data_IF_789386896095
#
_entry.id   IF_789386896095
#
_cell.length_a   1.000
_cell.length_b   1.000
_cell.length_c   1.000
_cell.angle_alpha   90.00
_cell.angle_beta   90.00
_cell.angle_gamma   90.00
#
_symmetry.space_group_name_H-M   'P 1'
#
loop_
_entity.id
_entity.type
_entity.pdbx_description
1 polymer ?
#
# COMPACT_ATOMS: atom_id res chain seq x y z
N UNK A 1 27.20 8.89 9.69
CA UNK A 1 26.91 8.18 8.71
C UNK A 1 25.49 8.30 8.00
N UNK A 2 25.52 7.93 7.27
CA UNK A 2 23.91 7.85 6.10
C UNK A 2 23.43 6.52 6.28
N UNK A 3 22.23 6.63 6.60
CA UNK A 3 21.29 5.50 6.56
C UNK A 3 20.23 5.63 5.06
N UNK A 4 20.73 4.66 3.71
CA UNK A 4 19.72 4.69 2.54
C UNK A 4 18.64 3.95 2.60
N UNK A 5 18.79 3.30 3.45
CA UNK A 5 16.79 2.31 3.71
C UNK A 5 16.00 3.21 3.28
N UNK A 6 15.64 4.52 3.98
CA UNK A 6 14.63 5.09 3.86
C UNK A 6 14.42 5.66 2.16
N UNK A 7 15.77 6.50 1.60
CA UNK A 7 15.57 7.02 0.70
C UNK A 7 15.44 5.97 -0.43
N UNK A 8 15.69 4.67 -0.15
CA UNK A 8 15.57 3.36 -1.81
C UNK A 8 14.29 3.49 -1.48
N UNK A 9 13.72 3.10 0.03
CA UNK A 9 12.24 2.67 0.06
C UNK A 9 11.32 3.36 -0.38
N UNK A 10 11.26 5.11 -0.24
CA UNK A 10 10.72 6.15 -0.62
C UNK A 10 10.83 5.90 -2.16
N UNK A 11 11.84 5.90 -3.00
CA UNK A 11 12.04 6.07 -4.58
C UNK A 11 11.17 4.75 -5.11
N UNK A 12 11.35 3.17 -4.25
CA UNK A 12 11.21 2.34 -5.36
C UNK A 12 9.29 2.23 -5.10
N UNK A 13 8.97 2.74 -3.84
CA UNK A 13 7.43 2.82 -3.46
C UNK A 13 6.88 4.28 -4.67
N UNK A 14 7.90 5.31 -4.80
CA UNK A 14 7.05 6.23 -5.71
C UNK A 14 7.09 5.50 -7.24
N UNK A 15 7.90 4.99 -7.81
CA UNK A 15 7.80 4.49 -9.09
C UNK A 15 6.83 2.89 -8.92
N UNK A 16 6.22 2.65 -8.11
CA UNK A 16 5.35 1.74 -7.99
C UNK A 16 3.83 2.36 -7.78
N UNK A 17 4.02 3.20 -7.12
CA UNK A 17 2.31 4.63 -7.51
C UNK A 17 2.30 4.98 -8.95
N UNK A 18 3.66 5.26 -9.45
CA UNK A 18 3.84 6.00 -10.71
C UNK A 18 2.86 5.23 -11.65
N UNK A 19 3.40 3.84 -11.63
CA UNK A 19 3.17 3.04 -12.71
C UNK A 19 1.36 2.80 -12.16
N UNK A 20 1.22 2.75 -10.77
CA UNK A 20 -0.33 2.31 -10.74
C UNK A 20 -0.95 3.20 -10.33
N UNK A 21 -0.76 4.67 -9.91
CA UNK A 21 -1.69 5.85 -10.01
C UNK A 21 -1.31 7.08 -11.37
N UNK A 22 -0.78 6.31 -11.97
CA UNK A 22 -0.25 7.42 -12.84
C UNK A 22 0.69 8.59 -12.68
N UNK A 23 1.36 8.67 -11.43
CA UNK A 23 1.82 10.18 -10.70
C UNK A 23 2.79 9.67 -9.37
N UNK A 24 3.37 10.37 -9.41
CA UNK A 24 4.61 10.08 -8.24
C UNK A 24 4.60 11.32 -7.24
N UNK A 25 4.80 11.12 -5.78
CA UNK A 25 5.05 11.55 -5.00
C UNK A 25 5.98 12.31 -4.61
N UNK A 26 5.64 13.51 -3.88
CA UNK A 26 6.97 14.36 -2.78
C UNK A 26 7.53 13.65 -1.85
N UNK A 27 8.95 13.45 -1.60
CA UNK A 27 9.23 12.78 -0.49
C UNK A 27 8.97 13.17 0.91
N UNK A 28 8.43 14.25 0.75
CA UNK A 28 7.58 15.00 2.23
C UNK A 28 6.49 15.04 1.83
N UNK A 29 5.83 14.72 0.92
CA UNK A 29 4.35 14.20 1.34
C UNK A 29 4.11 13.40 2.21
N UNK A 30 3.01 14.31 3.23
CA UNK A 30 2.64 13.41 4.33
C UNK A 30 2.11 12.21 4.33
N UNK A 31 0.64 12.22 3.39
CA UNK A 31 0.00 11.17 3.21
C UNK A 31 1.07 9.32 2.60
N UNK A 32 1.62 10.02 1.40
CA UNK A 32 2.88 8.99 1.10
C UNK A 32 3.75 8.21 2.21
N UNK A 33 4.37 9.96 2.97
CA UNK A 33 5.14 8.69 3.91
C UNK A 33 4.09 8.24 5.46
N UNK A 34 2.91 8.30 5.45
CA UNK A 34 2.15 7.32 6.24
C UNK A 34 1.36 5.71 5.42
N UNK A 35 1.90 5.90 3.98
CA UNK A 35 1.64 4.44 3.21
C UNK A 35 2.65 3.90 3.74
N UNK A 36 3.82 4.39 3.26
CA UNK A 36 5.02 3.99 3.39
C UNK A 36 5.38 3.44 4.86
N UNK A 37 5.66 3.92 5.78
CA UNK A 37 5.54 3.29 7.28
C UNK A 37 4.33 2.48 7.52
N UNK A 38 3.20 2.58 6.85
CA UNK A 38 2.05 1.21 7.31
C UNK A 38 2.82 -0.12 6.01
N UNK A 39 3.58 0.40 4.75
CA UNK A 39 3.74 -0.92 3.90
C UNK A 39 5.20 -1.75 5.27
N UNK A 40 5.99 -0.32 5.44
CA UNK A 40 7.23 -0.87 6.71
C UNK A 40 6.91 -2.04 7.33
N UNK A 41 5.49 -1.45 8.20
CA UNK A 41 4.98 -2.38 9.53
C UNK A 41 4.43 -3.75 8.80
N UNK A 42 3.44 -3.61 7.34
CA UNK A 42 3.35 -4.98 7.15
C UNK A 42 4.33 -5.78 6.61
N UNK A 43 5.82 -4.90 6.07
CA UNK A 43 6.60 -6.11 6.03
C UNK A 43 7.13 -6.59 6.29
N UNK A 44 7.82 -6.12 7.86
CA UNK A 44 8.12 -6.07 9.08
C UNK A 44 7.70 -7.48 10.07
N UNK A 45 5.83 -7.11 9.98
CA UNK A 45 5.55 -8.47 10.16
C UNK A 45 5.58 -9.27 9.26
N UNK A 46 5.66 -9.68 8.25
CA UNK A 46 5.30 -10.64 7.16
C UNK A 46 6.85 -11.71 7.27
N UNK A 47 7.98 -10.83 7.13
CA UNK A 47 8.88 -11.54 7.60
C UNK A 47 9.71 -12.01 8.96
N UNK A 48 8.18 -11.49 9.89
CA UNK A 48 9.14 -12.06 11.35
C UNK A 48 8.04 -13.65 11.50
N UNK A 49 8.79 -14.08 12.53
CA UNK A 49 7.83 -14.85 13.24
C UNK A 49 7.02 -15.60 13.87
N UNK A 50 5.99 -13.89 14.24
CA UNK A 50 4.82 -13.71 14.53
C UNK A 50 3.63 -14.45 13.44
N UNK A 51 4.23 -13.79 12.31
CA UNK A 51 3.62 -14.08 10.79
C UNK A 51 3.27 -15.59 10.39
N UNK A 52 4.14 -16.26 10.53
CA UNK A 52 4.22 -18.16 10.60
C UNK A 52 2.79 -18.71 11.46
N UNK A 53 3.17 -18.14 12.54
CA UNK A 53 2.01 -18.18 13.92
C UNK A 53 0.27 -17.82 13.44
N UNK A 54 0.70 -16.64 13.07
CA UNK A 54 -0.65 -15.89 12.49
C UNK A 54 -1.33 -16.58 11.36
N UNK A 55 -0.24 -17.63 10.91
CA UNK A 55 -1.02 -18.35 9.34
C UNK A 55 -1.39 -19.79 9.99
N UNK A 56 -0.52 -20.17 11.08
CA UNK A 56 -0.93 -21.57 11.21
C UNK A 56 -1.99 -21.51 12.19
N UNK A 57 -2.20 -20.52 12.96
CA UNK A 57 -3.03 -21.07 14.17
C UNK A 57 -3.81 -19.20 14.53
N UNK A 58 -4.41 -19.24 13.20
CA UNK A 58 -5.61 -17.65 13.10
C UNK A 58 -6.44 -17.30 14.42
N UNK A 59 -7.19 -18.68 14.72
CA UNK A 59 -8.39 -18.57 15.62
C UNK A 59 -7.86 -18.20 17.05
N UNK A 60 -6.64 -18.56 17.41
CA UNK A 60 -5.84 -18.66 18.43
C UNK A 60 -5.54 -17.21 18.89
N UNK A 61 -4.28 -16.90 17.52
CA UNK A 61 -4.26 -15.13 17.33
C UNK A 61 -4.91 -14.34 17.20
N UNK A 62 -6.42 -14.40 17.11
CA UNK A 62 -7.18 -13.77 16.88
C UNK A 62 -7.78 -12.80 18.48
N UNK A 63 -7.66 -13.90 18.88
CA UNK A 63 -7.52 -13.29 20.46
C UNK A 63 -6.29 -12.84 21.33
N UNK A 64 -5.16 -13.01 20.93
CA UNK A 64 -4.00 -11.99 21.61
C UNK A 64 -3.78 -10.91 21.38
N UNK A 65 -3.25 -10.00 21.96
CA UNK A 65 -2.53 -8.77 21.63
C UNK A 65 -1.86 -9.28 20.77
N UNK A 66 -0.68 -7.94 19.83
CA UNK A 66 0.59 -8.27 19.14
C UNK A 66 0.62 -7.73 17.68
N UNK A 67 1.65 -8.16 17.16
CA UNK A 67 1.79 -7.40 16.16
C UNK A 67 1.13 -7.20 14.82
N UNK A 68 0.60 -8.72 14.99
CA UNK A 68 -0.51 -9.03 13.17
C UNK A 68 -1.62 -7.90 13.66
N UNK A 69 -2.29 -7.47 14.78
CA UNK A 69 -3.26 -5.99 14.96
C UNK A 69 -2.35 -5.07 14.33
N UNK A 70 -1.49 -4.59 14.60
CA UNK A 70 -0.92 -3.52 14.19
C UNK A 70 -0.68 -3.50 12.40
N UNK A 71 -0.26 -4.77 12.20
CA UNK A 71 -0.21 -4.84 10.55
C UNK A 71 -1.49 -5.25 10.08
N UNK A 72 -2.37 -5.66 10.83
CA UNK A 72 -4.21 -5.14 9.79
C UNK A 72 -4.04 -3.90 9.82
N UNK A 73 -3.87 -3.17 10.70
CA UNK A 73 -4.00 -1.62 11.02
C UNK A 73 -3.28 -0.67 9.86
N UNK A 74 -2.26 -1.32 9.42
CA UNK A 74 -1.69 -0.96 8.60
C UNK A 74 -2.13 -1.39 6.87
N UNK A 75 -2.71 -2.42 6.91
CA UNK A 75 -3.19 -3.06 5.64
C UNK A 75 -4.32 -2.12 5.94
N UNK A 76 -5.78 -1.73 6.94
CA UNK A 76 -5.94 -0.81 6.27
C UNK A 76 -6.08 0.11 5.88
N UNK A 77 -4.76 1.02 6.22
CA UNK A 77 -4.73 2.39 6.02
C UNK A 77 -3.84 2.21 4.53
N UNK A 78 -3.23 1.12 3.90
CA UNK A 78 -2.83 1.17 2.70
C UNK A 78 -3.75 0.87 1.80
N UNK A 79 -4.93 -0.18 2.15
CA UNK A 79 -6.17 0.02 1.67
C UNK A 79 -6.95 0.66 1.36
N UNK A 80 -7.45 1.64 2.10
CA UNK A 80 -8.00 2.95 2.35
C UNK A 80 -7.22 3.74 1.08
N UNK A 81 -5.48 3.87 1.27
CA UNK A 81 -5.27 4.86 0.03
C UNK A 81 -5.78 4.32 -1.02
N UNK A 82 -5.10 2.91 -1.28
CA UNK A 82 -5.72 2.70 -3.01
C UNK A 82 -7.10 2.87 -3.30
N UNK A 83 -7.83 2.99 -2.54
CA UNK A 83 -9.71 2.85 -2.27
C UNK A 83 -9.78 4.10 -2.84
N UNK A 84 -8.69 5.54 -2.20
CA UNK A 84 -9.31 6.92 -2.68
C UNK A 84 -8.61 6.86 -4.07
N UNK A 85 -6.90 6.51 -4.61
CA UNK A 85 -6.95 6.60 -5.71
C UNK A 85 -7.87 6.12 -6.72
N UNK A 86 -8.28 5.39 -6.64
CA UNK A 86 -9.50 4.58 -7.09
C UNK A 86 -10.88 5.44 -7.91
N UNK A 87 -11.48 6.05 -6.49
CA UNK A 87 -12.30 6.42 -6.49
C UNK A 87 -11.34 8.02 -7.22
N UNK A 88 -10.32 8.58 -7.35
CA UNK A 88 -10.21 9.75 -7.65
C UNK A 88 -10.08 9.25 -9.59
N UNK A 89 -10.11 7.94 -10.00
CA UNK A 89 -9.42 7.78 -11.27
C UNK A 89 -11.28 7.53 -11.89
N UNK A 90 -12.28 6.91 -11.56
CA UNK A 90 -13.28 7.36 -11.93
C UNK A 90 -13.83 8.41 -11.79
N UNK A 91 -14.08 9.44 -11.02
CA UNK A 91 -14.39 10.79 -11.11
C UNK A 91 -13.97 11.15 -12.48
N UNK A 92 -12.36 11.08 -12.91
CA UNK A 92 -11.78 11.71 -14.08
C UNK A 92 -11.76 10.44 -15.24
N UNK A 93 -13.10 9.89 -15.17
CA UNK A 93 -13.79 8.64 -16.28
C UNK A 93 -13.78 9.50 -17.60
N UNK A 94 -12.41 10.11 -18.25
CA UNK A 94 -12.61 11.15 -19.39
C UNK A 94 -11.75 10.91 -21.03
N UNK A 95 -11.14 9.44 -20.55
CA UNK A 95 -9.39 9.38 -21.02
C UNK A 95 -10.26 8.18 -22.21
N UNK A 96 -10.00 8.25 -23.13
CA UNK A 96 -10.21 7.52 -24.63
C UNK A 96 -9.25 6.52 -24.05
N UNK A 97 -8.18 6.35 -23.23
CA UNK A 97 -7.23 5.24 -23.29
C UNK A 97 -6.23 5.51 -21.99
N UNK A 98 -6.40 4.75 -21.26
CA UNK A 98 -6.21 4.24 -19.66
C UNK A 98 -4.10 4.67 -19.69
N UNK A 99 -3.86 5.41 -18.76
CA UNK A 99 -2.56 6.05 -18.70
C UNK A 99 -1.96 5.66 -17.55
N UNK A 100 -2.48 4.12 -16.74
CA UNK A 100 -2.12 3.60 -15.63
C UNK A 100 -2.75 2.61 -15.29
N UNK A 101 -2.43 2.11 -14.38
CA UNK A 101 -3.41 0.38 -13.91
C UNK A 101 -4.16 0.52 -13.54
N UNK A 102 -4.80 1.77 -13.11
CA UNK A 102 -6.02 1.78 -11.82
C UNK A 102 -7.01 2.11 -13.46
N UNK A 103 -6.92 2.76 -14.28
CA UNK A 103 -7.37 3.02 -15.46
C UNK A 103 -7.54 1.79 -16.31
N UNK A 104 -6.29 1.06 -16.87
CA UNK A 104 -6.65 0.39 -17.00
C UNK A 104 -7.71 -0.93 -17.01
N UNK A 105 -7.25 -1.38 -15.82
CA UNK A 105 -8.37 -2.13 -14.84
C UNK A 105 -9.85 -1.89 -15.09
N UNK A 106 -10.26 -0.72 -14.34
CA UNK A 106 -11.18 0.05 -14.88
C UNK A 106 -11.79 -0.15 -16.27
N UNK A 107 -10.82 0.24 -16.97
CA UNK A 107 -11.49 0.05 -18.13
C UNK A 107 -12.16 -1.29 -18.65
N UNK A 108 -10.76 -2.45 -18.10
CA UNK A 108 -11.81 -3.95 -18.15
C UNK A 108 -12.71 -4.44 -17.86
N UNK A 109 -13.05 -3.87 -16.55
CA UNK A 109 -14.06 -4.26 -15.46
C UNK A 109 -15.53 -4.31 -16.47
N UNK A 110 -15.39 -2.40 -17.23
CA UNK A 110 -16.57 -2.25 -17.72
C UNK A 110 -16.72 -2.49 -18.69
N UNK A 111 -16.16 -3.76 -19.55
CA UNK A 111 -16.17 -4.45 -20.85
C UNK A 111 -17.06 -5.97 -19.79
#
# INVERSE_FOLDING_TARGET
PFDPSLPVINAVSNVICALSFGHQFAPDDENFQKLIKALETVMKFSGGFFHGLFVLFPRLMSYLPGLHKEALASLEVITSFAKQEIEKHKKSSALHEPQDFIDYYLLQIDK
#
